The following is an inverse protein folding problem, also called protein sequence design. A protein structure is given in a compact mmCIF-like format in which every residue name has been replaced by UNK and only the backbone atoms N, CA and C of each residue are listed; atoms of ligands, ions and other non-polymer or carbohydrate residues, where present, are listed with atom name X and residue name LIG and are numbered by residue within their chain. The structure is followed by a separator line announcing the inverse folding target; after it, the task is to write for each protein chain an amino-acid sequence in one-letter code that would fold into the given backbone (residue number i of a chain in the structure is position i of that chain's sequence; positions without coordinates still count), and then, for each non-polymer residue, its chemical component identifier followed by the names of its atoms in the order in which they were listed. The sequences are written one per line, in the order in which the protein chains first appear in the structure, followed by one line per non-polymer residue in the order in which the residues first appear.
data_IF_713093012743
#
_entry.id   IF_713093012743
#
_cell.length_a   1.000
_cell.length_b   1.000
_cell.length_c   1.000
_cell.angle_alpha   90.00
_cell.angle_beta   90.00
_cell.angle_gamma   90.00
#
_symmetry.space_group_name_H-M   'P 1'
#
loop_
_entity.id
_entity.type
_entity.pdbx_description
1 polymer ?
#
# COMPACT_ATOMS: atom_id res chain seq x y z
N UNK A 1 75.34 -10.08 -8.42
CA UNK A 1 74.00 -9.30 -8.42
C UNK A 1 73.20 -9.17 -9.44
N UNK A 2 72.16 -9.84 -9.97
CA UNK A 2 71.52 -9.97 -10.57
C UNK A 2 70.43 -9.13 -10.50
N UNK A 3 70.07 -8.60 -11.65
CA UNK A 3 68.76 -7.34 -11.90
C UNK A 3 67.56 -8.35 -12.15
N UNK A 4 66.37 -7.63 -11.33
CA UNK A 4 65.48 -7.89 -11.32
C UNK A 4 64.82 -7.41 -12.77
N UNK A 5 63.69 -8.21 -13.45
CA UNK A 5 63.22 -7.65 -14.58
C UNK A 5 61.92 -6.76 -14.20
N UNK A 6 61.44 -5.70 -14.99
CA UNK A 6 60.60 -5.34 -14.79
C UNK A 6 59.23 -5.77 -14.76
N UNK A 7 58.37 -4.76 -14.17
CA UNK A 7 56.88 -5.14 -13.85
C UNK A 7 56.08 -5.16 -15.03
N UNK A 8 55.78 -5.93 -15.91
CA UNK A 8 54.45 -5.70 -16.57
C UNK A 8 53.34 -4.86 -16.23
N UNK A 9 52.95 -3.66 -17.07
CA UNK A 9 52.25 -2.99 -16.77
C UNK A 9 50.73 -3.82 -17.98
N UNK A 10 49.91 -4.26 -16.94
CA UNK A 10 48.42 -4.93 -17.14
C UNK A 10 47.77 -4.12 -17.79
N UNK A 11 47.23 -3.76 -19.31
CA UNK A 11 46.25 -3.16 -19.50
C UNK A 11 44.65 -3.05 -18.30
N UNK A 12 44.49 -1.85 -18.47
CA UNK A 12 42.97 -1.23 -17.96
C UNK A 12 41.54 -1.62 -18.41
N UNK A 13 41.16 -2.59 -17.43
CA UNK A 13 39.86 -3.14 -17.82
C UNK A 13 38.95 -2.01 -17.83
N UNK A 14 38.27 -2.19 -18.94
CA UNK A 14 37.06 -0.97 -19.34
C UNK A 14 35.86 -1.66 -17.98
N UNK A 15 35.82 -0.56 -17.44
CA UNK A 15 34.75 -0.49 -16.41
C UNK A 15 33.44 -0.77 -17.31
N UNK A 16 32.72 -1.40 -18.05
CA UNK A 16 31.54 -1.94 -18.30
C UNK A 16 30.61 -1.52 -17.07
N UNK A 17 29.26 -0.92 -16.99
CA UNK A 17 28.57 -0.86 -15.62
C UNK A 17 28.53 -1.88 -15.43
N UNK A 18 28.14 -2.68 -14.11
CA UNK A 18 27.54 -3.77 -13.60
C UNK A 18 26.11 -4.15 -13.60
N UNK A 19 25.60 -3.49 -14.41
CA UNK A 19 24.02 -3.74 -14.48
C UNK A 19 24.03 -4.89 -15.25
N UNK A 20 24.55 -5.31 -16.03
CA UNK A 20 24.24 -6.69 -16.80
C UNK A 20 24.84 -7.81 -16.80
N UNK A 21 25.15 -7.95 -15.07
CA UNK A 21 24.96 -9.73 -14.85
C UNK A 21 24.28 -10.05 -14.14
N UNK A 22 23.17 -9.22 -13.92
CA UNK A 22 21.74 -10.37 -13.44
C UNK A 22 20.46 -10.35 -14.94
N UNK A 23 20.43 -11.23 -15.54
CA UNK A 23 19.54 -11.25 -16.50
C UNK A 23 18.08 -11.06 -16.25
N UNK A 24 17.44 -11.13 -14.86
CA UNK A 24 16.56 -10.40 -14.34
C UNK A 24 16.20 -9.29 -14.09
N UNK A 25 17.46 -8.50 -13.93
CA UNK A 25 17.37 -7.24 -13.51
C UNK A 25 17.27 -6.42 -15.00
N UNK A 26 18.26 -7.26 -15.88
CA UNK A 26 18.08 -6.13 -17.28
C UNK A 26 16.66 -6.82 -18.18
N UNK A 27 15.97 -7.57 -17.79
CA UNK A 27 14.57 -8.49 -18.09
C UNK A 27 13.83 -7.02 -17.81
N UNK A 28 13.95 -7.08 -16.34
CA UNK A 28 13.12 -6.13 -15.77
C UNK A 28 13.16 -4.82 -16.34
N UNK A 29 13.98 -4.30 -16.14
CA UNK A 29 14.06 -3.00 -16.87
C UNK A 29 13.95 -2.35 -18.35
N UNK A 30 13.87 -3.67 -19.31
CA UNK A 30 13.45 -3.88 -20.74
C UNK A 30 11.63 -3.94 -20.58
N UNK A 31 10.99 -4.22 -19.89
CA UNK A 31 9.56 -4.90 -19.60
C UNK A 31 9.20 -3.21 -19.11
N UNK A 32 9.71 -2.69 -18.37
CA UNK A 32 9.55 -1.39 -17.49
C UNK A 32 9.47 -0.30 -19.12
N UNK A 33 10.50 -0.49 -19.59
CA UNK A 33 10.64 0.69 -20.94
C UNK A 33 9.96 0.39 -22.35
N UNK A 34 9.38 -0.99 -21.97
CA UNK A 34 8.00 -1.25 -23.21
C UNK A 34 7.05 -0.89 -22.65
N UNK A 35 6.80 -0.72 -21.45
CA UNK A 35 5.60 -0.25 -20.42
C UNK A 35 5.37 1.26 -20.63
N UNK A 36 6.41 1.50 -20.11
CA UNK A 36 6.82 3.13 -20.67
C UNK A 36 5.70 3.53 -21.94
N UNK A 37 6.46 3.01 -23.50
CA UNK A 37 5.82 3.24 -24.35
C UNK A 37 4.46 2.82 -24.48
N UNK A 38 3.88 1.69 -24.04
CA UNK A 38 2.57 1.93 -24.40
C UNK A 38 1.85 2.15 -23.81
N UNK A 39 2.19 2.98 -22.29
CA UNK A 39 1.39 4.07 -21.87
C UNK A 39 1.56 5.34 -22.45
N UNK A 40 2.59 5.53 -23.06
CA UNK A 40 2.70 6.73 -23.89
C UNK A 40 1.53 6.25 -25.93
N UNK A 41 1.71 5.28 -26.09
CA UNK A 41 0.47 4.78 -26.75
C UNK A 41 -0.93 5.18 -26.35
N UNK A 42 -1.06 4.30 -25.08
CA UNK A 42 -2.39 4.20 -24.55
C UNK A 42 -2.76 5.63 -24.87
N UNK A 43 -2.11 6.88 -24.19
CA UNK A 43 -2.78 8.31 -24.21
C UNK A 43 -2.63 8.88 -25.30
N UNK A 44 -1.92 8.00 -25.86
CA UNK A 44 -2.07 9.11 -27.59
C UNK A 44 -3.12 8.43 -28.33
N UNK A 45 -3.86 7.14 -28.37
CA UNK A 45 -4.40 6.31 -29.11
C UNK A 45 -5.87 5.86 -28.46
N UNK A 46 -5.80 6.19 -27.29
CA UNK A 46 -7.12 5.34 -25.88
C UNK A 46 -8.01 6.60 -25.83
N UNK A 47 -9.16 6.72 -26.07
CA UNK A 47 -9.97 7.52 -25.56
C UNK A 47 -9.70 7.91 -24.29
N UNK A 48 -9.78 9.03 -23.49
CA UNK A 48 -9.92 9.44 -21.87
C UNK A 48 -11.36 8.53 -21.83
N UNK A 49 -11.37 8.20 -20.62
CA UNK A 49 -12.90 8.09 -19.88
C UNK A 49 -12.85 8.79 -18.82
N UNK A 50 -13.97 9.68 -18.93
CA UNK A 50 -14.72 10.60 -18.14
C UNK A 50 -15.71 9.79 -16.96
N UNK A 51 -14.61 9.54 -15.67
CA UNK A 51 -15.29 9.13 -14.24
C UNK A 51 -15.34 10.70 -13.44
N UNK A 52 -14.25 11.10 -13.00
CA UNK A 52 -14.01 10.86 -11.70
C UNK A 52 -13.06 12.63 -11.99
N UNK A 53 -12.80 12.95 -12.91
CA UNK A 53 -11.41 14.10 -13.27
C UNK A 53 -12.20 15.07 -12.76
N UNK A 54 -13.39 15.21 -13.58
CA UNK A 54 -14.05 16.65 -13.19
C UNK A 54 -15.00 17.26 -12.35
N UNK A 55 -15.31 16.11 -11.65
CA UNK A 55 -15.76 16.28 -10.28
C UNK A 55 -14.31 16.42 -8.87
N UNK A 56 -13.57 16.25 -9.61
CA UNK A 56 -12.25 16.47 -8.74
C UNK A 56 -11.57 17.83 -8.92
N UNK A 57 -11.97 18.16 -10.11
CA UNK A 57 -11.30 19.65 -10.67
C UNK A 57 -12.06 20.72 -10.03
N UNK A 58 -13.74 20.31 -9.95
CA UNK A 58 -14.89 21.03 -9.25
C UNK A 58 -14.79 21.12 -7.68
N UNK A 59 -14.36 20.09 -7.36
CA UNK A 59 -14.42 20.52 -5.68
C UNK A 59 -13.26 20.95 -5.31
N UNK A 60 -11.71 20.77 -6.17
CA UNK A 60 -10.46 21.38 -5.85
C UNK A 60 -10.85 23.08 -6.42
N UNK A 61 -11.73 23.22 -7.17
CA UNK A 61 -11.94 24.90 -7.70
C UNK A 61 -12.52 25.43 -6.55
N UNK A 62 -13.45 24.81 -6.03
CA UNK A 62 -14.55 25.03 -4.69
C UNK A 62 -13.07 25.32 -3.43
N UNK A 63 -12.51 24.52 -2.86
CA UNK A 63 -11.66 24.67 -2.19
C UNK A 63 -10.68 25.61 -2.50
N UNK A 64 -10.39 26.03 -3.72
CA UNK A 64 -9.27 27.34 -4.34
C UNK A 64 -10.02 28.44 -3.75
N UNK A 65 -11.46 28.45 -4.52
CA UNK A 65 -11.86 29.99 -3.90
C UNK A 65 -12.52 30.15 -2.44
N UNK A 66 -11.83 29.19 -1.97
CA UNK A 66 -12.32 29.49 -0.40
C UNK A 66 -13.26 28.72 0.34
N UNK A 67 -13.89 27.77 -0.24
CA UNK A 67 -15.01 27.42 0.56
C UNK A 67 -14.13 25.76 1.58
N UNK A 68 -14.71 26.12 2.48
CA UNK A 68 -14.13 25.22 3.84
C UNK A 68 -15.20 23.91 4.31
N UNK A 69 -16.56 24.31 3.64
CA UNK A 69 -17.65 23.48 4.29
C UNK A 69 -17.88 21.91 3.05
N UNK A 70 -17.96 20.97 3.72
CA UNK A 70 -17.37 19.67 3.08
C UNK A 70 -18.49 19.08 2.51
N UNK A 71 -19.92 19.94 2.79
CA UNK A 71 -21.23 19.63 2.16
C UNK A 71 -21.14 20.62 1.06
N UNK A 72 -20.73 21.68 0.79
CA UNK A 72 -20.94 22.17 -1.08
C UNK A 72 -19.66 21.94 -1.70
N UNK A 73 -18.40 21.25 -1.12
CA UNK A 73 -17.65 20.51 -2.17
C UNK A 73 -18.00 19.69 -2.86
N UNK A 74 -18.78 19.60 -4.08
CA UNK A 74 -19.38 18.10 -4.84
C UNK A 74 -18.82 18.40 -6.01
N UNK A 75 -18.71 17.17 -6.72
CA UNK A 75 -18.79 17.49 -8.16
C UNK A 75 -20.23 16.51 -8.98
N UNK A 76 -20.03 16.28 -10.64
CA UNK A 76 -20.97 15.58 -11.04
C UNK A 76 -21.07 14.15 -10.71
N UNK A 77 -19.83 13.52 -9.84
CA UNK A 77 -19.53 12.18 -9.35
C UNK A 77 -20.21 12.41 -7.68
N UNK A 78 -20.74 13.24 -7.10
CA UNK A 78 -21.45 14.15 -5.89
C UNK A 78 -20.51 14.53 -4.73
N UNK A 79 -20.48 14.09 -3.63
CA UNK A 79 -19.70 15.10 -2.48
C UNK A 79 -18.36 14.25 -2.29
N UNK A 80 -17.88 15.15 -2.32
CA UNK A 80 -16.34 15.21 -1.76
C UNK A 80 -16.16 14.05 -0.47
N UNK A 81 -15.67 13.04 -0.59
CA UNK A 81 -15.53 12.21 0.31
C UNK A 81 -14.24 11.65 0.85
N UNK A 82 -13.43 12.17 0.48
CA UNK A 82 -11.91 11.67 0.46
C UNK A 82 -11.61 12.74 1.43
N UNK A 83 -10.53 12.61 2.93
CA UNK A 83 -10.01 13.40 3.71
C UNK A 83 -8.79 14.86 3.10
N UNK A 84 -8.51 15.49 3.49
CA UNK A 84 -7.53 16.89 3.03
C UNK A 84 -7.07 16.71 2.71
N UNK A 85 -5.85 15.79 2.38
CA UNK A 85 -4.64 15.59 1.76
C UNK A 85 -4.92 15.37 0.24
N UNK A 86 -6.27 15.01 -0.03
CA UNK A 86 -7.15 14.70 -1.98
C UNK A 86 -6.95 16.30 -2.48
N UNK A 87 -7.56 17.29 -1.25
CA UNK A 87 -7.36 18.67 -2.18
C UNK A 87 -6.20 19.21 -2.49
N UNK A 88 -5.04 18.77 -1.30
CA UNK A 88 -4.03 19.33 -1.67
C UNK A 88 -3.19 18.69 -2.81
N UNK A 89 -2.97 17.36 -3.25
CA UNK A 89 -2.39 17.15 -4.19
C UNK A 89 -3.21 17.08 -5.52
N UNK A 90 -4.93 17.19 -5.39
CA UNK A 90 -4.94 17.54 -7.04
C UNK A 90 -4.62 19.40 -7.00
N UNK A 91 -5.08 19.71 -6.08
CA UNK A 91 -4.71 21.29 -6.37
C UNK A 91 -2.98 21.74 -6.29
N UNK A 92 -1.91 21.08 -6.31
CA UNK A 92 -0.60 20.39 -7.35
C UNK A 92 -1.06 20.07 -7.81
N UNK A 93 -1.83 19.62 -8.12
CA UNK A 93 -1.92 18.91 -9.92
C UNK A 93 -2.25 19.69 -10.64
N UNK A 94 -3.45 20.34 -10.15
CA UNK A 94 -4.39 21.58 -11.38
C UNK A 94 -3.29 22.33 -11.34
N UNK A 95 -2.44 22.92 -10.50
CA UNK A 95 -1.37 24.12 -10.80
C UNK A 95 -0.43 23.70 -11.86
N UNK A 96 0.34 22.38 -11.50
CA UNK A 96 1.13 21.58 -12.54
C UNK A 96 0.47 21.33 -13.88
N UNK A 97 -0.71 21.42 -14.25
CA UNK A 97 -1.37 20.98 -15.69
C UNK A 97 -2.51 21.48 -15.82
N UNK A 98 -2.63 23.23 -15.70
CA UNK A 98 -3.80 23.85 -15.78
C UNK A 98 -5.11 22.95 -15.49
N UNK A 99 -5.22 21.72 -14.92
CA UNK A 99 -6.27 21.39 -14.67
C UNK A 99 -6.75 20.84 -16.39
N UNK A 100 -5.81 20.62 -17.17
CA UNK A 100 -6.03 19.51 -18.16
C UNK A 100 -5.80 18.29 -18.00
N UNK A 101 -6.48 17.80 -18.91
CA UNK A 101 -6.58 16.22 -19.00
C UNK A 101 -5.33 15.71 -19.42
N UNK A 102 -5.27 15.85 -20.95
CA UNK A 102 -3.83 15.20 -21.09
C UNK A 102 -2.31 15.60 -20.46
N UNK A 103 -1.97 16.85 -20.17
CA UNK A 103 -0.98 16.99 -19.26
C UNK A 103 -0.93 15.97 -17.88
N UNK A 104 -2.33 16.03 -17.23
CA UNK A 104 -2.42 15.08 -15.67
C UNK A 104 -2.47 13.28 -16.33
N UNK A 105 -2.54 13.05 -17.85
CA UNK A 105 -2.54 11.88 -18.42
C UNK A 105 -1.03 11.49 -18.20
N UNK A 106 -0.56 12.17 -18.87
CA UNK A 106 1.32 12.46 -18.90
C UNK A 106 2.08 12.21 -17.23
N UNK A 107 1.31 12.89 -16.11
CA UNK A 107 2.04 12.72 -14.63
C UNK A 107 0.99 11.56 -14.20
N UNK A 108 0.27 11.16 -14.41
CA UNK A 108 -0.42 9.58 -14.02
C UNK A 108 0.39 8.59 -14.58
N UNK A 109 0.86 8.94 -16.00
CA UNK A 109 1.71 7.83 -16.75
C UNK A 109 3.12 7.68 -16.31
N UNK A 110 3.34 9.17 -15.23
CA UNK A 110 4.83 8.64 -14.82
C UNK A 110 4.61 8.15 -13.55
N UNK A 111 3.49 8.90 -12.49
CA UNK A 111 3.08 8.09 -11.79
C UNK A 111 3.09 6.30 -11.65
N UNK A 112 2.58 5.57 -13.07
CA UNK A 112 2.34 4.79 -13.14
C UNK A 112 3.58 3.78 -13.30
N UNK A 113 4.51 4.45 -14.28
CA UNK A 113 5.62 3.57 -14.10
C UNK A 113 6.38 3.34 -12.80
N UNK A 114 6.58 4.73 -12.05
CA UNK A 114 7.21 4.83 -10.89
C UNK A 114 6.41 3.36 -10.31
N UNK A 115 5.32 3.57 -10.07
CA UNK A 115 4.61 2.55 -9.15
C UNK A 115 4.90 0.58 -9.59
N UNK A 116 4.92 0.92 -11.03
CA UNK A 116 5.27 -0.80 -11.66
C UNK A 116 6.98 -1.16 -11.60
N UNK A 117 7.37 -0.33 -11.42
CA UNK A 117 9.38 -0.61 -11.39
C UNK A 117 8.94 -0.94 -9.48
N UNK A 118 8.47 0.06 -8.54
CA UNK A 118 8.49 -0.52 -7.55
C UNK A 118 8.30 -1.38 -7.18
N UNK A 119 7.12 -2.14 -8.05
CA UNK A 119 6.38 -3.61 -7.96
C UNK A 119 7.22 -4.77 -8.66
N UNK A 120 7.63 -4.53 -9.36
CA UNK A 120 8.83 -5.30 -10.11
C UNK A 120 9.47 -5.44 -9.33
N UNK A 121 10.14 -4.33 -8.70
CA UNK A 121 11.38 -4.78 -7.46
C UNK A 121 11.08 -5.23 -6.70
N UNK A 122 9.96 -5.38 -5.99
CA UNK A 122 9.12 -5.69 -4.93
C UNK A 122 9.47 -7.46 -5.46
N UNK A 123 8.67 -8.30 -6.57
CA UNK A 123 8.69 -9.16 -7.09
C UNK A 123 9.62 -9.87 -7.44
N UNK A 124 10.93 -9.05 -7.95
CA UNK A 124 12.48 -9.42 -8.43
C UNK A 124 13.16 -10.03 -6.77
N UNK A 125 12.68 -9.11 -5.91
CA UNK A 125 13.52 -9.32 -4.57
C UNK A 125 13.47 -10.14 -3.65
N UNK A 126 11.56 -10.65 -3.96
CA UNK A 126 11.02 -11.89 -3.01
C UNK A 126 11.28 -12.81 -4.05
N UNK A 127 12.01 -12.97 -5.28
CA UNK A 127 11.78 -14.34 -5.91
C UNK A 127 10.61 -15.62 -5.83
N UNK A 128 9.76 -15.01 -5.59
CA UNK A 128 8.95 -15.38 -5.51
C UNK A 128 7.81 -15.86 -6.67
N UNK A 129 7.89 -15.54 -7.60
CA UNK A 129 7.43 -15.42 -9.14
C UNK A 129 8.54 -15.69 -10.30
N UNK A 130 8.27 -16.87 -10.99
CA UNK A 130 8.56 -16.78 -12.07
C UNK A 130 8.86 -15.69 -13.29
N UNK A 131 10.00 -15.26 -13.86
CA UNK A 131 10.43 -14.35 -14.30
C UNK A 131 10.00 -13.80 -15.82
N UNK A 132 8.53 -14.77 -16.16
CA UNK A 132 7.55 -14.20 -17.35
C UNK A 132 6.14 -14.08 -16.39
N UNK A 133 6.15 -14.48 -15.54
CA UNK A 133 5.04 -13.56 -14.80
C UNK A 133 4.95 -12.28 -14.57
N UNK A 134 6.00 -11.44 -14.40
CA UNK A 134 6.44 -10.14 -14.35
C UNK A 134 5.61 -9.46 -15.77
N UNK A 135 5.51 -10.15 -17.10
CA UNK A 135 5.02 -9.42 -18.27
C UNK A 135 3.39 -9.42 -18.05
N UNK A 136 2.59 -10.35 -17.18
CA UNK A 136 1.35 -10.55 -16.87
C UNK A 136 1.10 -9.25 -15.52
N UNK A 137 1.90 -8.94 -15.12
CA UNK A 137 1.47 -7.71 -14.00
C UNK A 137 1.53 -6.36 -14.81
N UNK A 138 2.99 -6.48 -16.05
CA UNK A 138 3.31 -5.10 -16.54
C UNK A 138 1.47 -5.22 -17.77
N UNK A 139 0.93 -6.39 -18.17
CA UNK A 139 0.22 -5.76 -19.48
C UNK A 139 -1.49 -5.46 -18.96
N UNK A 140 -1.25 -5.56 -17.30
CA UNK A 140 -2.97 -5.17 -16.49
C UNK A 140 -3.58 -4.08 -17.58
N UNK A 141 -4.84 -4.41 -18.48
CA UNK A 141 -4.63 -3.13 -18.99
C UNK A 141 -6.34 -2.68 -17.68
N UNK A 142 -6.49 -3.26 -16.49
CA UNK A 142 -7.33 -2.29 -15.56
C UNK A 142 -6.49 -1.70 -14.89
N UNK A 143 -5.18 -1.82 -14.71
CA UNK A 143 -4.26 -0.66 -13.78
C UNK A 143 -4.39 0.40 -15.04
N UNK A 144 -3.03 -0.02 -15.99
CA UNK A 144 -3.53 1.26 -16.72
C UNK A 144 -4.51 2.27 -17.21
N UNK A 145 -5.92 1.54 -17.31
CA UNK A 145 -6.69 2.14 -17.30
C UNK A 145 -6.96 3.24 -15.91
N UNK A 146 -6.67 3.04 -14.54
CA UNK A 146 -6.87 3.12 -13.61
C UNK A 146 -6.06 4.46 -13.27
N UNK A 147 -4.78 4.35 -13.41
CA UNK A 147 -4.10 5.27 -13.26
C UNK A 147 -4.53 6.33 -14.69
N UNK A 148 -4.33 6.51 -16.07
CA UNK A 148 -4.15 6.68 -17.29
C UNK A 148 -5.48 7.50 -17.94
N UNK A 149 -6.50 6.35 -17.98
CA UNK A 149 -7.24 6.83 -18.32
C UNK A 149 -8.78 7.07 -17.53
N UNK A 150 -8.64 7.08 -15.94
CA UNK A 150 -9.27 7.59 -15.02
C UNK A 150 -8.82 8.71 -14.13
N UNK A 151 -7.47 8.70 -13.91
CA UNK A 151 -6.97 9.52 -13.34
C UNK A 151 -7.52 9.22 -11.82
N UNK A 152 -7.83 8.13 -11.39
CA UNK A 152 -8.04 7.90 -9.84
C UNK A 152 -7.08 8.56 -9.04
N UNK A 153 -7.70 8.87 -7.89
CA UNK A 153 -7.41 9.23 -6.22
C UNK A 153 -6.70 7.88 -6.09
N UNK A 154 -6.81 7.05 -5.87
CA UNK A 154 -5.99 6.13 -5.63
C UNK A 154 -5.01 5.54 -5.49
N UNK A 155 -4.41 6.04 -7.01
CA UNK A 155 -3.17 6.02 -7.17
C UNK A 155 -1.73 6.54 -6.18
N UNK A 156 -2.39 7.77 -5.80
CA UNK A 156 -1.08 8.22 -4.82
C UNK A 156 -1.15 7.39 -3.57
N UNK A 157 -2.17 7.01 -3.08
CA UNK A 157 -1.91 6.18 -1.66
C UNK A 157 -1.36 4.91 -1.77
N UNK A 158 -1.76 3.89 -2.97
CA UNK A 158 -1.31 3.05 -3.55
C UNK A 158 0.26 3.03 -3.68
N UNK A 159 0.61 3.82 -4.57
CA UNK A 159 1.86 4.10 -5.18
C UNK A 159 3.07 4.58 -3.63
N UNK A 160 2.57 5.11 -2.67
CA UNK A 160 2.80 5.36 -1.04
C UNK A 160 3.28 3.88 -0.49
N UNK A 161 2.03 3.40 -0.32
CA UNK A 161 2.14 2.08 0.37
C UNK A 161 2.82 0.75 -0.66
N UNK A 162 3.13 1.06 -1.53
CA UNK A 162 4.00 -0.10 -2.20
C UNK A 162 5.60 0.23 -2.42
N UNK A 163 5.57 1.83 -2.16
CA UNK A 163 6.89 1.79 -1.69
C UNK A 163 7.09 1.98 -0.31
N UNK A 164 6.69 2.04 0.62
CA UNK A 164 6.70 1.68 2.06
C UNK A 164 7.09 -0.25 1.88
N UNK A 165 5.91 -0.92 1.25
CA UNK A 165 7.00 -2.33 1.08
C UNK A 165 7.87 -2.28 0.51
N UNK A 166 8.00 -1.74 -0.44
CA UNK A 166 9.83 -2.10 -1.09
C UNK A 166 10.87 -1.61 0.25
N UNK A 167 10.26 -0.81 0.83
CA UNK A 167 11.41 -0.28 1.49
C UNK A 167 11.65 -1.04 2.86
N UNK A 168 10.61 -1.99 3.42
CA UNK A 168 10.68 -3.11 4.08
C UNK A 168 11.84 -4.09 3.67
N UNK A 169 11.33 -4.96 2.61
CA UNK A 169 12.26 -5.18 2.01
C UNK A 169 13.63 -5.21 1.52
N UNK A 170 13.86 -3.69 1.36
CA UNK A 170 15.56 -3.94 0.62
C UNK A 170 16.34 -3.87 1.84
N UNK A 171 15.88 -3.45 3.17
CA UNK A 171 16.77 -3.38 4.22
C UNK A 171 17.79 -2.22 4.11
N UNK A 172 17.41 -1.31 3.05
CA UNK A 172 18.46 0.23 3.06
C UNK A 172 17.29 1.78 3.12
N UNK A 173 17.16 1.72 4.85
CA UNK A 173 16.74 2.78 5.38
C UNK A 173 16.51 4.26 5.21
N UNK A 174 17.62 4.41 4.47
CA UNK A 174 18.31 5.93 4.27
C UNK A 174 17.38 6.35 2.45
N UNK A 175 16.76 5.40 2.10
CA UNK A 175 16.11 5.69 0.90
C UNK A 175 14.70 5.66 0.86
N UNK A 176 14.43 5.09 2.05
CA UNK A 176 13.00 5.64 2.38
C UNK A 176 13.01 7.15 3.27
N UNK A 177 14.32 7.26 4.03
CA UNK A 177 14.30 8.68 4.28
C UNK A 177 14.23 9.84 3.93
N UNK A 178 14.53 9.99 2.17
CA UNK A 178 14.23 10.57 1.04
C UNK A 178 12.65 11.02 0.77
N UNK A 179 11.66 9.73 0.96
CA UNK A 179 10.54 10.27 0.76
C UNK A 179 10.23 10.33 2.06
N UNK A 180 10.69 10.61 3.59
CA UNK A 180 10.39 10.97 4.13
C UNK A 180 10.93 12.45 4.28
N UNK A 181 10.67 13.67 3.62
CA UNK A 181 10.91 14.73 4.06
C UNK A 181 9.97 15.34 5.01
N UNK A 182 9.03 14.73 6.19
CA UNK A 182 8.64 14.49 6.91
C UNK A 182 8.90 13.95 8.40
N UNK A 183 10.48 13.73 7.94
CA UNK A 183 11.29 13.27 9.58
C UNK A 183 11.40 14.46 10.31
N UNK A 184 11.48 15.34 9.89
CA UNK A 184 11.38 16.73 10.60
C UNK A 184 11.06 16.79 11.71
N UNK A 185 9.49 16.58 11.19
CA UNK A 185 7.64 16.86 11.73
C UNK A 185 7.86 15.67 13.05
N UNK A 186 8.77 14.50 13.02
CA UNK A 186 7.87 13.57 13.77
C UNK A 186 9.31 12.85 14.43
N UNK A 187 10.34 13.59 13.73
CA UNK A 187 11.80 13.46 14.69
C UNK A 187 11.54 14.49 16.02
N UNK A 188 11.10 15.40 15.50
CA UNK A 188 10.33 16.74 16.83
C UNK A 188 9.94 16.48 17.65
N UNK A 189 8.70 15.78 17.38
CA UNK A 189 7.04 15.07 18.10
C UNK A 189 7.20 14.02 18.51
N UNK A 190 8.72 12.87 18.20
CA UNK A 190 8.68 11.13 18.60
C UNK A 190 10.37 11.10 18.74
N UNK A 191 10.17 11.80 19.68
CA UNK A 191 12.38 11.28 20.05
C UNK A 191 12.47 10.13 20.75
N UNK A 192 10.89 9.08 21.00
CA UNK A 192 11.26 7.93 21.40
C UNK A 192 11.01 6.33 20.33
N UNK A 193 11.02 6.75 19.21
CA UNK A 193 10.88 5.97 18.39
C UNK A 193 12.09 4.93 17.96
N UNK A 194 11.82 3.69 18.50
CA UNK A 194 13.23 2.40 18.34
C UNK A 194 13.56 2.45 17.08
N UNK A 195 14.88 2.52 17.02
CA UNK A 195 15.65 2.05 15.95
C UNK A 195 15.86 0.57 15.72
N UNK A 196 15.80 -0.38 16.58
CA UNK A 196 15.16 -1.56 15.83
C UNK A 196 14.09 -1.88 15.40
N UNK A 197 13.23 -1.59 15.48
CA UNK A 197 11.47 -1.72 14.56
C UNK A 197 11.49 -0.75 13.52
N UNK A 198 12.79 -0.01 12.90
CA UNK A 198 12.22 1.11 11.83
C UNK A 198 11.04 0.75 10.70
N UNK A 199 11.16 -0.25 10.25
CA UNK A 199 10.40 -0.57 9.26
C UNK A 199 9.20 -0.61 9.47
N UNK A 200 8.39 -0.81 10.74
CA UNK A 200 7.22 -1.11 11.20
C UNK A 200 6.82 0.30 10.72
N UNK A 201 7.84 1.69 11.92
CA UNK A 201 7.96 2.91 12.01
C UNK A 201 7.85 3.68 10.69
N UNK A 202 8.67 3.55 9.35
CA UNK A 202 8.23 4.04 8.12
C UNK A 202 7.12 3.50 7.31
N UNK A 203 6.64 2.53 7.62
CA UNK A 203 5.59 2.00 7.29
C UNK A 203 4.43 2.93 7.71
N UNK A 204 4.39 3.34 9.00
CA UNK A 204 3.39 3.43 9.33
C UNK A 204 3.07 4.74 9.37
N UNK A 205 4.30 5.90 9.12
CA UNK A 205 4.39 7.13 8.66
C UNK A 205 3.72 7.29 7.10
N UNK A 206 3.94 6.10 6.46
CA UNK A 206 3.49 6.31 5.11
C UNK A 206 1.71 5.80 5.20
N UNK A 207 1.21 4.96 6.00
CA UNK A 207 0.15 4.89 6.18
C UNK A 207 -1.03 5.94 6.87
N UNK A 208 0.08 6.84 7.53
CA UNK A 208 -0.41 7.69 7.63
C UNK A 208 -1.11 9.19 6.23
N UNK A 209 -0.04 9.46 5.61
CA UNK A 209 -0.12 10.45 4.55
C UNK A 209 -1.10 9.70 3.71
N UNK A 210 -0.92 8.01 3.81
CA UNK A 210 -1.86 7.79 2.72
C UNK A 210 -3.02 7.82 2.96
N UNK A 211 -3.78 7.90 4.33
CA UNK A 211 -4.78 7.95 5.48
C UNK A 211 -5.59 9.78 4.32
N UNK A 212 -4.53 10.23 4.95
CA UNK A 212 -5.43 11.65 4.40
C UNK A 212 -5.32 11.87 2.80
N UNK A 213 -5.02 10.98 2.16
CA UNK A 213 -5.15 11.01 0.79
C UNK A 213 -6.72 10.02 0.34
N UNK A 214 -6.80 8.53 0.75
CA UNK A 214 -8.09 8.00 0.59
C UNK A 214 -8.00 6.82 2.24
N UNK A 215 -8.77 6.83 2.37
CA UNK A 215 -9.49 5.70 3.75
C UNK A 215 -9.13 4.15 3.26
N UNK A 216 -8.96 3.99 2.34
CA UNK A 216 -9.13 2.51 1.63
C UNK A 216 -7.56 1.86 2.41
N UNK A 217 -6.84 2.81 2.90
CA UNK A 217 -5.82 2.57 3.15
C UNK A 217 -5.62 1.57 4.99
N UNK A 218 -7.21 1.82 5.79
CA UNK A 218 -7.24 2.27 7.23
C UNK A 218 -7.93 0.30 7.07
N UNK A 219 -7.63 -0.19 6.04
CA UNK A 219 -7.89 -1.59 5.68
C UNK A 219 -6.94 -2.34 6.08
N UNK A 220 -5.74 -1.35 5.98
CA UNK A 220 -4.10 -1.96 6.86
C UNK A 220 -3.98 -1.44 8.39
N UNK A 221 -4.68 -1.02 8.69
CA UNK A 221 -5.05 -0.57 10.75
C UNK A 221 -4.86 -1.73 11.45
N UNK A 222 -5.64 -2.60 11.17
CA UNK A 222 -5.50 -3.55 12.63
C UNK A 222 -4.57 -4.39 12.49
N UNK A 223 -3.92 -5.06 11.56
CA UNK A 223 -2.61 -5.94 11.24
C UNK A 223 -1.42 -4.74 11.36
N UNK A 224 -1.73 -3.93 11.46
CA UNK A 224 -0.61 -2.79 11.62
C UNK A 224 -0.62 -2.59 12.71
N UNK A 225 -1.49 -2.16 13.62
CA UNK A 225 -1.59 -1.91 15.20
C UNK A 225 -0.93 -3.29 15.78
N UNK A 226 -1.89 -4.64 15.76
CA UNK A 226 -0.90 -5.69 15.97
C UNK A 226 0.85 -5.44 15.79
N UNK A 227 0.90 -5.22 15.12
CA UNK A 227 2.80 -5.21 14.66
C UNK A 227 3.11 -4.18 15.57
N UNK A 228 2.54 -3.11 15.66
CA UNK A 228 3.24 -2.09 16.26
C UNK A 228 3.34 -2.59 17.73
N UNK A 229 2.44 -2.87 18.42
CA UNK A 229 2.25 -3.98 19.64
C UNK A 229 3.52 -4.65 19.99
N UNK A 230 3.98 -5.53 19.20
CA UNK A 230 4.56 -5.83 19.00
C UNK A 230 6.34 -5.79 18.98
N UNK A 231 6.14 -4.72 17.85
CA UNK A 231 7.19 -3.69 17.95
C UNK A 231 7.47 -3.14 18.87
N UNK A 232 7.26 -2.52 19.41
CA UNK A 232 7.23 -1.42 21.00
C UNK A 232 6.38 -1.49 21.80
N UNK A 233 6.63 -1.01 22.98
CA UNK A 233 6.36 -0.61 24.17
C UNK A 233 4.71 -0.14 23.62
N UNK A 234 3.83 0.33 24.74
CA UNK A 234 2.35 0.56 25.02
C UNK A 234 2.35 2.11 25.02
N UNK A 235 3.52 2.71 25.43
CA UNK A 235 3.80 4.36 25.46
C UNK A 235 4.04 4.57 24.27
N UNK A 236 5.41 4.23 23.20
CA UNK A 236 5.60 4.23 22.30
C UNK A 236 4.28 4.06 21.16
N UNK A 237 3.48 3.29 21.39
CA UNK A 237 1.74 2.58 20.75
C UNK A 237 1.24 3.80 20.53
N UNK A 238 0.83 4.12 21.93
CA UNK A 238 0.32 5.78 22.54
C UNK A 238 0.63 6.52 21.53
N UNK A 239 1.96 7.03 21.60
CA UNK A 239 2.88 8.27 20.45
C UNK A 239 2.15 8.12 19.56
N UNK A 240 2.56 7.36 18.96
CA UNK A 240 2.45 6.75 17.42
C UNK A 240 1.06 6.92 17.11
N UNK A 241 -0.02 6.64 17.90
CA UNK A 241 -1.29 6.73 17.33
C UNK A 241 -1.42 8.23 17.81
N UNK A 242 -1.20 8.93 18.66
CA UNK A 242 -1.41 10.43 19.21
C UNK A 242 -0.48 11.33 17.84
N UNK A 243 0.25 10.95 17.15
CA UNK A 243 1.30 11.32 16.10
C UNK A 243 0.02 10.96 14.66
N UNK A 244 -0.39 10.00 14.18
CA UNK A 244 -1.24 10.44 13.45
C UNK A 244 -2.47 10.75 13.45
N UNK A 245 -2.63 11.17 14.73
CA UNK A 245 -4.27 11.56 14.93
C UNK A 245 -3.83 13.40 14.92
N UNK A 246 -2.36 13.82 15.37
CA UNK A 246 -1.89 14.94 15.00
C UNK A 246 -2.07 15.35 13.66
N UNK A 247 -1.19 14.24 12.75
CA UNK A 247 -0.91 14.65 11.28
C UNK A 247 -2.51 14.67 10.72
N UNK A 248 -3.60 13.85 11.37
CA UNK A 248 -4.84 14.07 9.93
C UNK A 248 -5.66 15.26 10.79
N UNK A 249 -5.27 15.98 12.26
CA UNK A 249 -6.09 16.86 12.47
C UNK A 249 -5.00 18.22 12.04
N UNK A 250 -3.91 18.35 11.76
CA UNK A 250 -3.24 19.19 11.00
C UNK A 250 -3.46 19.50 9.35
N UNK A 251 -3.81 18.27 8.69
CA UNK A 251 -4.28 17.82 7.31
C UNK A 251 -5.21 18.65 7.10
N UNK A 252 -6.27 17.97 8.07
CA UNK A 252 -7.77 19.09 8.14
C UNK A 252 -7.96 20.05 8.61
N UNK A 253 -7.09 20.97 9.17
CA UNK A 253 -6.89 21.89 10.29
C UNK A 253 -8.04 23.33 9.11
N UNK A 254 -7.83 23.43 8.50
CA UNK A 254 -8.72 24.73 7.59
C UNK A 254 -10.28 24.25 7.34
N UNK A 255 -10.37 22.95 7.90
CA UNK A 255 -12.05 22.69 7.51
C UNK A 255 -12.42 22.29 8.97
N UNK A 256 -11.47 21.70 10.08
CA UNK A 256 -11.75 21.47 11.42
C UNK A 256 -11.83 22.52 12.06
N UNK A 257 -11.51 23.39 11.99
CA UNK A 257 -11.55 25.28 13.01
C UNK A 257 -13.10 26.20 12.41
N UNK A 258 -13.37 25.73 10.61
CA UNK A 258 -14.63 26.27 9.95
C UNK A 258 -15.56 25.26 10.29
N UNK A 259 -15.64 23.89 9.78
CA UNK A 259 -16.80 23.47 9.70
C UNK A 259 -16.16 21.65 10.11
N UNK A 260 -16.15 21.43 11.48
CA UNK A 260 -15.65 20.07 12.21
C UNK A 260 -16.19 18.92 11.88
N UNK A 261 -17.82 18.97 11.89
CA UNK A 261 -18.73 17.91 11.74
C UNK A 261 -18.71 17.81 10.10
N UNK A 262 -19.26 18.84 9.84
CA UNK A 262 -18.99 18.52 8.22
C UNK A 262 -17.65 17.53 7.46
N UNK A 263 -16.25 18.41 7.87
CA UNK A 263 -14.92 17.62 7.59
C UNK A 263 -15.23 15.57 7.99
N UNK A 264 -15.25 15.51 9.01
CA UNK A 264 -15.73 14.18 9.84
C UNK A 264 -16.51 13.67 9.19
N UNK A 265 -17.85 14.06 9.08
CA UNK A 265 -18.86 13.03 8.15
C UNK A 265 -18.71 12.56 7.08
N UNK A 266 -18.04 13.63 6.40
CA UNK A 266 -17.78 13.53 4.65
C UNK A 266 -16.95 12.68 4.07
N UNK A 267 -15.46 13.75 4.86
CA UNK A 267 -14.16 12.70 4.97
C UNK A 267 -14.23 11.10 5.47
N UNK A 268 -14.42 11.30 6.35
CA UNK A 268 -14.86 10.11 7.18
C UNK A 268 -16.05 8.97 7.48
N UNK A 269 -16.48 9.02 6.18
CA UNK A 269 -17.91 8.57 5.68
C UNK A 269 -17.96 6.67 6.26
N UNK A 270 -17.62 6.20 6.89
CA UNK A 270 -18.15 4.29 7.55
C UNK A 270 -19.51 4.42 7.33
N UNK A 271 -20.71 5.41 6.98
CA UNK A 271 -21.97 5.04 6.54
C UNK A 271 -22.23 4.81 5.14
N UNK A 272 -21.32 5.18 4.18
CA UNK A 272 -21.50 5.31 3.07
C UNK A 272 -22.16 3.81 2.71
N UNK A 273 -23.19 3.55 1.69
CA UNK A 273 -23.75 2.49 1.31
C UNK A 273 -23.42 2.72 -0.64
N UNK A 274 -22.30 1.87 -1.50
CA UNK A 274 -22.59 2.26 -2.56
C UNK A 274 -23.64 1.45 -3.29
N UNK A 275 -24.26 1.22 -4.38
CA UNK A 275 -25.46 1.00 -5.09
C UNK A 275 -24.88 -0.14 -4.95
N UNK A 276 -25.65 -1.42 -5.27
CA UNK A 276 -25.62 -2.46 -5.47
C UNK A 276 -24.93 -3.14 -7.15
N UNK A 277 -25.58 -2.52 -8.23
CA UNK A 277 -25.06 -2.25 -9.27
C UNK A 277 -23.66 -2.05 -9.61
N UNK A 278 -22.58 -0.95 -9.12
CA UNK A 278 -21.81 -1.37 -9.07
C UNK A 278 -20.54 -1.74 -7.91
N UNK A 279 -21.19 -2.83 -7.36
CA UNK A 279 -20.77 -3.59 -6.20
C UNK A 279 -19.45 -5.04 -6.96
N UNK A 280 -18.70 -5.23 -7.12
CA UNK A 280 -18.49 -6.35 -7.64
C UNK A 280 -18.53 -7.89 -6.18
N UNK A 281 -17.83 -7.06 -5.37
CA UNK A 281 -17.99 -7.91 -3.99
C UNK A 281 -19.78 -8.68 -3.66
N UNK A 282 -19.80 -9.52 -3.25
CA UNK A 282 -21.73 -9.88 -3.21
C UNK A 282 -22.61 -9.89 -4.26
N UNK A 283 -22.10 -9.55 -5.71
CA UNK A 283 -22.55 -9.19 -6.81
C UNK A 283 -23.72 -10.32 -7.03
N UNK A 284 -23.94 -11.48 -6.21
CA UNK A 284 -24.85 -12.71 -6.28
C UNK A 284 -26.25 -12.45 -5.56
N UNK A 285 -25.90 -11.35 -4.25
CA UNK A 285 -26.22 -11.35 -2.90
C UNK A 285 -27.44 -10.31 -3.75
N UNK A 286 -29.42 -10.38 -3.67
CA UNK A 286 -30.21 -9.69 -3.89
C UNK A 286 -30.07 -7.99 -3.12
N UNK A 287 -30.50 -7.33 -4.42
CA UNK A 287 -30.25 -5.79 -3.34
C UNK A 287 -30.46 -5.06 -2.24
N UNK A 288 -32.02 -5.71 -1.80
CA UNK A 288 -32.49 -5.56 -0.82
C UNK A 288 -31.90 -6.31 0.69
N UNK A 289 -30.94 -7.37 0.37
CA UNK A 289 -30.66 -8.34 1.41
C UNK A 289 -29.07 -7.26 1.51
N UNK A 290 -28.62 -6.90 0.31
CA UNK A 290 -27.05 -6.46 0.31
C UNK A 290 -26.95 -4.82 1.16
N UNK A 291 -28.02 -3.80 0.99
CA UNK A 291 -28.25 -2.88 1.39
C UNK A 291 -28.57 -3.24 2.92
N UNK A 292 -28.99 -3.97 3.37
CA UNK A 292 -29.29 -4.31 4.36
C UNK A 292 -28.58 -4.05 5.61
N UNK A 293 -28.68 -3.25 6.65
CA UNK A 293 -27.96 -3.18 8.01
C UNK A 293 -27.28 -4.42 8.62
N UNK A 294 -28.48 -5.78 8.50
CA UNK A 294 -27.86 -7.02 9.33
C UNK A 294 -26.74 -7.42 8.17
N UNK A 295 -26.89 -7.28 7.15
CA UNK A 295 -25.99 -7.84 6.15
C UNK A 295 -24.29 -7.34 6.47
N UNK A 296 -24.61 -5.97 6.31
CA UNK A 296 -23.46 -5.24 6.64
C UNK A 296 -22.66 -5.52 8.46
N UNK A 297 -23.83 -5.45 9.26
CA UNK A 297 -22.94 -5.94 10.29
C UNK A 297 -22.61 -7.47 10.27
N UNK A 298 -22.99 -8.48 9.74
CA UNK A 298 -22.34 -9.92 9.82
C UNK A 298 -21.40 -10.04 8.84
N UNK A 299 -21.25 -8.67 8.01
CA UNK A 299 -20.14 -8.96 7.15
C UNK A 299 -18.56 -7.98 8.31
N UNK A 300 -19.09 -7.12 9.13
CA UNK A 300 -18.14 -6.81 10.31
C UNK A 300 -17.58 -7.50 11.43
N UNK A 301 -18.67 -8.57 11.93
CA UNK A 301 -18.56 -9.49 12.54
C UNK A 301 -17.90 -10.74 11.98
N UNK A 302 -17.51 -11.05 11.08
CA UNK A 302 -16.82 -11.95 10.03
C UNK A 302 -15.34 -11.54 9.72
N UNK A 303 -15.72 -9.93 9.69
CA UNK A 303 -13.93 -9.48 9.45
C UNK A 303 -13.09 -9.78 10.36
N UNK A 304 -13.73 -8.65 11.66
CA UNK A 304 -13.01 -8.85 13.18
C UNK A 304 -12.80 -10.49 13.45
N UNK A 305 -14.03 -11.52 13.67
CA UNK A 305 -13.72 -12.51 13.45
C UNK A 305 -12.19 -13.34 13.08
N UNK A 306 -12.74 -13.01 11.67
CA UNK A 306 -11.09 -13.43 10.97
C UNK A 306 -9.80 -13.44 11.24
N UNK A 307 -9.65 -11.71 11.39
CA UNK A 307 -8.91 -10.87 11.90
C UNK A 307 -7.84 -11.56 13.78
N UNK A 308 -9.02 -11.80 14.00
CA UNK A 308 -8.99 -12.17 15.40
C UNK A 308 -8.28 -13.71 15.27
N UNK A 309 -9.26 -14.21 14.60
CA UNK A 309 -8.36 -15.99 14.85
C UNK A 309 -7.22 -15.87 14.14
N UNK A 310 -6.79 -15.10 12.97
CA UNK A 310 -5.57 -14.90 12.43
C UNK A 310 -4.23 -14.99 13.34
N UNK A 311 -4.70 -13.25 13.71
CA UNK A 311 -3.87 -13.06 15.23
C UNK A 311 -3.64 -14.02 16.32
N UNK A 312 -4.50 -14.67 16.83
CA UNK A 312 -4.72 -15.85 17.47
C UNK A 312 -3.70 -16.47 17.49
N UNK A 313 -4.18 -17.78 16.10
CA UNK A 313 -3.64 -19.22 15.71
C UNK A 313 -2.25 -18.73 14.74
N UNK A 314 -2.22 -17.69 14.11
CA UNK A 314 -1.33 -17.21 13.21
C UNK A 314 0.02 -16.55 13.37
N UNK A 315 -0.74 -14.82 13.55
CA UNK A 315 0.31 -14.12 14.03
C UNK A 315 0.78 -13.91 15.41
N UNK A 316 0.13 -14.50 16.27
CA UNK A 316 0.62 -14.24 17.40
C UNK A 316 1.14 -15.82 18.28
N UNK A 317 1.24 -16.88 17.33
CA UNK A 317 1.44 -18.30 17.27
C UNK A 317 3.09 -17.89 18.92
N UNK A 318 3.53 -17.73 18.67
CA UNK A 318 5.19 -18.01 19.32
C UNK A 318 4.74 -17.00 20.63
N UNK A 319 3.73 -16.10 20.94
CA UNK A 319 2.89 -15.54 21.79
C UNK A 319 2.52 -16.46 22.80
N UNK A 320 1.57 -17.46 22.63
CA UNK A 320 0.99 -18.45 22.89
C UNK A 320 -0.28 -17.97 22.88
N UNK A 321 -0.68 -17.23 21.78
CA UNK A 321 -2.13 -16.95 21.28
C UNK A 321 -2.18 -15.08 21.71
N UNK A 322 -3.10 -14.63 20.63
CA UNK A 322 -3.55 -13.23 21.11
C UNK A 322 -3.71 -12.54 22.29
N UNK A 323 -4.74 -13.57 22.82
CA UNK A 323 -5.13 -12.74 24.41
C UNK A 323 -3.73 -13.10 25.80
N UNK A 324 -2.76 -13.92 25.55
CA UNK A 324 -1.81 -14.22 26.32
C UNK A 324 -0.82 -13.24 25.65
N UNK A 325 -0.83 -12.54 24.94
CA UNK A 325 -0.08 -11.95 24.28
C UNK A 325 -0.77 -10.15 24.45
N UNK A 326 -1.72 -9.95 24.38
CA UNK A 326 -2.36 -8.71 24.69
C UNK A 326 -2.02 -8.70 26.36
N UNK A 327 -2.91 -9.72 27.35
CA UNK A 327 -2.31 -9.56 28.42
C UNK A 327 -0.77 -9.11 28.84
N UNK A 328 0.02 -9.98 28.59
CA UNK A 328 1.43 -9.93 29.27
C UNK A 328 2.06 -8.35 28.73
N UNK A 329 1.32 -8.22 27.24
CA UNK A 329 1.75 -6.30 26.91
C UNK A 329 0.58 -5.27 28.24
N UNK A 330 -0.35 -5.44 28.64
CA UNK A 330 -1.38 -4.71 29.44
C UNK A 330 -0.71 -4.82 30.79
N UNK A 331 -0.09 -6.11 31.51
CA UNK A 331 0.92 -6.19 32.66
C UNK A 331 1.89 -5.57 32.71
N UNK A 332 2.72 -5.81 31.79
CA UNK A 332 4.06 -4.87 31.45
C UNK A 332 3.72 -3.58 30.79
N UNK A 333 2.51 -3.05 30.90
CA UNK A 333 2.55 -1.63 31.10
C UNK A 333 2.36 -1.46 32.75
N UNK A 334 1.54 -2.04 33.05
CA UNK A 334 1.24 -1.86 35.12
C UNK A 334 2.55 -2.06 35.94
N UNK A 335 3.03 -2.94 35.74
CA UNK A 335 4.36 -3.78 36.50
C UNK A 335 5.10 -2.61 35.79
N UNK A 336 6.07 -1.31 36.05
CA UNK A 336 7.14 -0.71 35.43
C UNK A 336 8.27 -1.70 35.01
N UNK A 337 8.53 -2.57 35.05
CA UNK A 337 9.79 -3.61 34.75
C UNK A 337 9.86 -3.59 32.93
N UNK A 338 10.87 -2.86 32.66
CA UNK A 338 10.96 -2.47 31.61
C UNK A 338 11.83 -3.70 30.69
N UNK A 339 11.30 -5.03 30.86
CA UNK A 339 12.14 -5.80 30.05
C UNK A 339 11.47 -7.04 29.59
N UNK A 340 10.58 -6.22 28.57
CA UNK A 340 10.09 -7.12 27.54
C UNK A 340 10.76 -7.01 26.39
N UNK A 341 11.45 -8.13 26.32
CA UNK A 341 12.88 -7.92 25.25
C UNK A 341 12.27 -7.76 23.97
N UNK A 342 12.48 -6.20 23.70
CA UNK A 342 11.73 -5.54 22.22
C UNK A 342 12.16 -6.59 21.31
N UNK A 343 11.35 -7.33 20.99
CA UNK A 343 11.57 -8.31 19.58
C UNK A 343 11.65 -8.04 18.30
N UNK A 344 12.94 -8.20 17.75
CA UNK A 344 13.22 -7.35 16.33
C UNK A 344 12.15 -8.45 15.27
N UNK A 345 11.32 -7.87 14.56
CA UNK A 345 10.04 -8.24 13.74
C UNK A 345 11.03 -8.88 12.95
N UNK A 346 10.38 -10.53 11.84
CA UNK A 346 10.85 -10.14 10.73
C UNK A 346 10.13 -9.99 9.53
N UNK A 347 10.29 -8.91 8.67
CA UNK A 347 10.21 -8.60 7.07
C UNK A 347 8.94 -9.57 6.53
N UNK A 348 9.70 -10.81 6.31
CA UNK A 348 8.43 -11.75 6.15
C UNK A 348 7.42 -11.53 6.77
N UNK A 349 6.93 -11.39 8.27
CA UNK A 349 5.86 -11.78 9.84
C UNK A 349 5.52 -10.08 9.39
N UNK A 350 5.92 -9.05 8.86
CA UNK A 350 5.55 -7.52 8.82
C UNK A 350 4.88 -8.08 7.27
N UNK A 351 5.03 -8.18 6.68
CA UNK A 351 4.30 -8.37 5.17
C UNK A 351 3.40 -9.40 5.24
N UNK A 352 3.42 -10.64 5.61
CA UNK A 352 2.55 -11.61 5.61
C UNK A 352 1.83 -11.13 6.14
N UNK A 353 1.55 -10.22 7.42
CA UNK A 353 0.39 -10.02 8.39
C UNK A 353 -0.26 -8.92 8.13
N UNK A 354 0.50 -7.89 6.93
CA UNK A 354 -0.34 -6.40 6.62
C UNK A 354 -1.25 -7.03 5.20
N UNK A 355 -0.61 -8.17 4.46
CA UNK A 355 -1.17 -8.22 3.80
C UNK A 355 -2.54 -9.31 3.74
N UNK A 356 -1.87 -10.16 4.89
CA UNK A 356 -3.45 -11.28 4.45
C UNK A 356 -3.95 -10.34 5.48
N UNK A 357 -4.40 -9.39 6.11
CA UNK A 357 -5.16 -8.22 7.02
C UNK A 357 -5.95 -7.38 5.42
N UNK A 358 -5.04 -7.01 5.27
CA UNK A 358 -5.90 -6.49 3.89
C UNK A 358 -6.51 -7.34 3.11
N UNK A 359 -5.85 -8.53 2.63
CA UNK A 359 -6.95 -9.91 1.92
C UNK A 359 -8.40 -10.07 2.53
N UNK A 360 -8.49 -9.86 4.39
CA UNK A 360 -9.56 -10.33 4.72
C UNK A 360 -10.21 -9.10 4.92
N UNK A 361 -9.88 -7.71 4.69
CA UNK A 361 -10.88 -6.44 5.18
C UNK A 361 -11.70 -6.57 3.29
N UNK A 362 -10.87 -7.02 1.80
CA UNK A 362 -11.55 -7.24 0.91
C UNK A 362 -12.46 -7.97 0.98
N UNK A 363 -12.30 -8.94 0.94
CA UNK A 363 -12.93 -10.54 1.26
C UNK A 363 -14.38 -10.08 1.92
N UNK A 364 -14.48 -9.20 3.22
CA UNK A 364 -15.48 -8.75 3.82
C UNK A 364 -16.06 -7.76 3.93
N UNK A 365 -15.51 -7.04 2.91
CA UNK A 365 -16.26 -5.36 2.33
C UNK A 365 -17.39 -5.86 1.42
N UNK A 366 -18.59 -5.28 1.84
CA UNK A 366 -19.45 -5.54 1.42
C UNK A 366 -19.74 -4.60 0.11
N UNK A 367 -19.41 -3.57 -0.21
CA UNK A 367 -19.05 -2.92 -1.59
C UNK A 367 -17.58 -2.71 -1.55
N UNK A 368 -17.38 -2.94 -2.80
CA UNK A 368 -16.19 -3.28 -3.55
C UNK A 368 -15.71 -2.35 -4.87
N UNK A 369 -15.08 -2.05 -5.79
CA UNK A 369 -15.23 -1.73 -6.66
C UNK A 369 -13.97 -2.50 -7.41
N UNK A 370 -13.63 -2.29 -8.56
CA UNK A 370 -12.74 -3.58 -9.60
C UNK A 370 -11.32 -2.76 -9.17
N UNK A 371 -10.85 -1.54 -8.48
CA UNK A 371 -9.60 -1.00 -8.65
C UNK A 371 -8.80 -1.52 -6.70
N UNK A 372 -10.20 -2.11 -6.39
CA UNK A 372 -9.28 -2.72 -5.16
C UNK A 372 -8.57 -4.37 -5.19
N UNK A 373 -9.10 -5.02 -6.01
CA UNK A 373 -8.65 -6.29 -6.41
C UNK A 373 -7.69 -6.29 -7.23
N UNK A 374 -7.74 -4.93 -8.15
CA UNK A 374 -6.41 -4.77 -8.90
C UNK A 374 -4.87 -4.74 -8.36
N UNK A 375 -5.40 -3.67 -7.19
CA UNK A 375 -4.63 -3.61 -6.08
C UNK A 375 -3.80 -4.47 -5.54
N UNK A 376 -4.84 -5.08 -5.16
CA UNK A 376 -4.94 -6.44 -4.04
C UNK A 376 -4.02 -7.66 -5.37
N UNK A 377 -4.69 -8.02 -6.56
CA UNK A 377 -3.74 -8.87 -6.86
C UNK A 377 -2.56 -8.97 -7.25
N UNK A 378 -1.95 -7.88 -7.44
CA UNK A 378 -0.49 -7.44 -7.37
C UNK A 378 0.46 -7.59 -6.11
N UNK A 379 -0.69 -7.97 -5.25
CA UNK A 379 0.23 -8.35 -3.67
C UNK A 379 -0.14 -9.63 -3.22
N UNK A 380 -0.85 -10.29 -3.64
CA UNK A 380 -1.64 -11.70 -3.28
C UNK A 380 -0.58 -12.33 -4.11
N UNK A 381 -0.41 -12.37 -5.38
CA UNK A 381 0.40 -13.01 -6.29
C UNK A 381 1.99 -13.44 -5.31
N UNK A 382 2.33 -12.36 -4.61
CA UNK A 382 3.87 -12.37 -4.09
C UNK A 382 3.44 -12.89 -2.58
N UNK A 383 2.15 -13.46 -2.32
CA UNK A 383 2.34 -14.52 -0.83
C UNK A 383 1.99 -15.87 -1.41
N UNK A 384 0.71 -16.14 -2.56
CA UNK A 384 0.68 -17.30 -2.68
C UNK A 384 1.35 -18.57 -3.14
N UNK A 385 2.63 -17.80 -3.69
CA UNK A 385 3.58 -18.43 -4.45
C UNK A 385 4.34 -18.53 -3.12
N UNK A 386 4.80 -17.81 -2.71
CA UNK A 386 5.62 -18.35 -1.62
C UNK A 386 5.26 -19.39 0.05
N UNK A 387 4.45 -18.96 -0.06
CA UNK A 387 3.79 -20.09 1.26
C UNK A 387 3.56 -21.65 0.40
N UNK A 388 3.25 -21.64 -0.57
CA UNK A 388 3.22 -22.94 -1.92
C UNK A 388 4.95 -23.33 -1.81
N UNK A 389 5.77 -22.25 -2.10
CA UNK A 389 7.33 -23.06 -1.86
C UNK A 389 8.12 -23.34 -0.71
N UNK A 390 7.65 -22.74 0.09
CA UNK A 390 7.71 -22.97 2.09
C UNK A 390 6.76 -24.47 2.50
N UNK A 391 6.00 -24.65 1.45
CA UNK A 391 5.48 -26.04 1.98
C UNK A 391 5.83 -26.77 1.28
N UNK A 392 6.39 -26.62 0.08
CA UNK A 392 7.24 -27.14 -0.49
C UNK A 392 8.79 -27.93 -0.21
N UNK A 393 9.29 -26.78 0.72
CA UNK A 393 10.48 -27.14 1.15
C UNK A 393 10.68 -27.78 2.36
N UNK A 394 9.49 -28.01 2.84
CA UNK A 394 9.39 -28.40 4.27
C UNK A 394 8.96 -29.91 4.03
N UNK A 395 9.09 -30.05 3.08
CA UNK A 395 8.86 -31.87 2.43
C UNK A 395 10.35 -32.42 2.05
N UNK A 396 10.99 -33.29 2.91
CA UNK A 396 12.35 -33.71 2.15
C UNK A 396 11.78 -34.90 1.09
N UNK A 397 13.32 -34.93 0.28
CA UNK A 397 13.18 -35.00 -1.50
C UNK A 397 12.66 -36.46 -1.04
N UNK A 398 11.56 -37.08 -1.43
CA UNK A 398 11.67 -37.95 -2.27
C UNK A 398 11.40 -37.92 -3.62
N UNK A 399 12.00 -38.45 -4.53
CA UNK A 399 12.24 -38.60 -5.76
C UNK A 399 10.80 -39.35 -5.81
N UNK A 400 10.48 -38.24 -6.47
CA UNK A 400 8.80 -39.15 -7.55
C UNK A 400 8.94 -38.24 -9.22
N UNK A 401 9.43 -38.89 -10.17
CA UNK A 401 9.28 -38.80 -11.34
C UNK A 401 8.33 -38.24 -11.91
N UNK A 402 7.91 -36.90 -12.62
CA UNK A 402 6.73 -36.57 -13.14
C UNK A 402 6.36 -37.21 -14.29
N UNK A 403 5.16 -37.81 -14.25
CA UNK A 403 4.42 -38.37 -15.61
C UNK A 403 3.49 -36.94 -15.73
N UNK A 404 3.38 -36.77 -17.30
CA UNK A 404 2.57 -35.86 -17.60
C UNK A 404 1.08 -35.89 -17.88
N UNK A 405 0.43 -35.11 -16.75
CA UNK A 405 -0.73 -35.47 -16.76
C UNK A 405 -1.87 -34.49 -17.41
N UNK A 406 -2.33 -34.88 -18.87
CA UNK A 406 -3.45 -34.24 -19.90
C UNK A 406 -4.39 -33.62 -19.11
N UNK A 407 -4.86 -32.75 -19.28
CA UNK A 407 -5.99 -31.85 -19.13
C UNK A 407 -6.95 -32.42 -19.81
N UNK A 408 -8.08 -32.78 -19.55
CA UNK A 408 -9.17 -32.85 -20.01
C UNK A 408 -10.81 -32.06 -19.78
N UNK A 409 -10.94 -31.38 -20.26
CA UNK A 409 -11.97 -30.12 -20.29
C UNK A 409 -12.50 -29.49 -18.93
#
# INVERSE_FOLDING_TARGET
MALKPGRKLQPSRSRRPQIFKNPKAAFALALIFMDALLVALIIAYVPYTKIDWDAYMSQVTGFLGGERDYTNLKGDTGPLVYPAGFLYIYSAIRFITGGEVYPAQILFGILYIINLSIVIFIYVKTEVLPWWALILLSLSKRVHSIFVLRLFNDCFAMTLLHAALATILYQKWHLGLILILFRLCIYLLCAEFDINNRYVTIYMCVCIWAVSIKMNVLLYAPPLLLLMLKAMNIYGVISALACAALVQILAGLPFLVSHPIAYISRAFNLGRVFIHFWSVNFKFIPEPVFVSKQFAISLLIAHLGLLATFAHYKWCRHEGGLFKFLHSKVTSALSSSSSSGLKILKEEHIMTTLFAGNFIGIVCARSLHYQFYSWCGVLLECLSFKQLFICSSSLSPFTYTMGPMVCSI
#
